data_IF_525359262405
#
_entry.id   IF_525359262405
#
_cell.length_a   1.000
_cell.length_b   1.000
_cell.length_c   1.000
_cell.angle_alpha   90.00
_cell.angle_beta   90.00
_cell.angle_gamma   90.00
#
_symmetry.space_group_name_H-M   'P 1'
#
loop_
_entity.id
_entity.type
_entity.pdbx_description
1 polymer ?
#
# COMPACT_ATOMS: atom_id res chain seq x y z
N UNK A 1 -7.04 -26.88 0.74
CA UNK A 1 -5.95 -27.38 -0.21
C UNK A 1 -4.19 -27.09 0.73
N UNK A 2 -4.46 -26.43 1.58
CA UNK A 2 -2.77 -26.19 2.36
C UNK A 2 -2.95 -27.65 3.73
N UNK A 3 -3.79 -27.65 3.73
CA UNK A 3 -3.62 -29.61 4.95
C UNK A 3 -3.39 -30.09 4.17
N UNK A 4 -3.71 -30.79 2.73
CA UNK A 4 -2.73 -31.77 2.33
C UNK A 4 -1.32 -32.10 1.92
N UNK A 5 -0.69 -30.31 2.33
CA UNK A 5 0.91 -30.53 2.21
C UNK A 5 1.33 -30.52 3.37
N UNK A 6 0.64 -30.16 4.64
CA UNK A 6 0.85 -30.50 6.21
C UNK A 6 0.98 -29.37 6.45
N UNK A 7 0.54 -28.13 5.93
CA UNK A 7 1.29 -26.50 6.12
C UNK A 7 -0.29 -26.35 6.67
N UNK A 8 0.06 -25.87 7.95
CA UNK A 8 -1.23 -24.84 8.34
C UNK A 8 -1.25 -23.33 8.27
N UNK A 9 -0.80 -22.67 7.93
CA UNK A 9 -0.64 -21.55 6.85
C UNK A 9 0.05 -21.17 5.84
N UNK A 10 -0.22 -20.39 5.18
CA UNK A 10 0.37 -20.43 3.17
C UNK A 10 1.64 -19.47 2.98
N UNK A 11 2.27 -19.12 4.61
CA UNK A 11 3.26 -18.63 4.67
C UNK A 11 4.71 -19.45 4.82
N UNK A 12 4.58 -20.71 5.83
CA UNK A 12 5.39 -21.49 6.19
C UNK A 12 5.28 -22.57 4.85
N UNK A 13 6.14 -22.37 3.75
CA UNK A 13 6.37 -22.84 2.89
C UNK A 13 7.02 -24.31 2.95
N UNK A 14 6.56 -25.20 2.28
CA UNK A 14 7.22 -26.74 2.19
C UNK A 14 8.56 -26.73 3.16
N UNK A 15 9.16 -27.76 4.08
CA UNK A 15 10.31 -27.93 4.49
C UNK A 15 11.92 -27.46 3.76
N UNK A 16 12.38 -25.90 4.22
CA UNK A 16 13.43 -25.68 3.55
C UNK A 16 13.46 -24.29 2.40
N UNK A 17 12.44 -23.43 3.02
CA UNK A 17 12.22 -22.46 2.36
C UNK A 17 12.22 -22.63 1.04
N UNK A 18 11.45 -23.67 0.56
CA UNK A 18 10.94 -23.44 -0.90
C UNK A 18 10.46 -22.22 -1.71
N UNK A 19 10.99 -21.17 -2.38
CA UNK A 19 10.23 -20.14 -2.60
C UNK A 19 10.26 -20.14 -4.02
N UNK A 20 10.43 -21.36 -4.99
CA UNK A 20 9.78 -21.06 -5.91
C UNK A 20 9.26 -21.76 -6.60
N UNK A 21 7.98 -21.91 -8.23
CA UNK A 21 7.21 -22.48 -8.39
C UNK A 21 7.57 -22.67 -9.80
N UNK A 22 7.67 -23.78 -10.36
CA UNK A 22 7.72 -24.05 -11.55
C UNK A 22 8.92 -22.79 -12.32
N UNK A 23 10.05 -22.78 -11.58
CA UNK A 23 10.78 -21.71 -11.98
C UNK A 23 10.99 -20.16 -11.47
N UNK A 24 9.70 -20.09 -10.83
CA UNK A 24 9.94 -18.12 -10.69
C UNK A 24 9.35 -18.49 -8.91
N UNK A 25 9.80 -17.39 -8.52
CA UNK A 25 9.30 -17.00 -7.21
C UNK A 25 7.99 -16.61 -6.85
N UNK A 26 7.84 -17.28 -5.59
CA UNK A 26 5.90 -16.97 -5.37
C UNK A 26 5.43 -15.63 -5.49
N UNK A 27 6.13 -14.76 -5.67
CA UNK A 27 5.78 -13.35 -5.32
C UNK A 27 5.52 -12.73 -7.19
N UNK A 28 6.69 -13.19 -7.85
CA UNK A 28 6.23 -13.36 -9.13
C UNK A 28 4.34 -13.33 -9.87
N UNK A 29 4.12 -14.14 -9.39
CA UNK A 29 3.22 -14.65 -10.00
C UNK A 29 1.81 -13.86 -9.55
N UNK A 30 1.81 -13.11 -7.37
CA UNK A 30 1.16 -12.31 -7.66
C UNK A 30 1.11 -10.77 -8.17
N UNK A 31 2.42 -10.22 -8.49
CA UNK A 31 2.92 -9.48 -9.03
C UNK A 31 2.10 -9.48 -10.66
N UNK A 32 2.34 -10.23 -11.09
CA UNK A 32 2.09 -10.56 -12.44
C UNK A 32 0.68 -10.36 -12.62
N UNK A 33 -0.37 -11.26 -11.54
CA UNK A 33 -1.52 -11.34 -11.78
C UNK A 33 -2.48 -9.72 -11.68
N UNK A 34 -1.84 -9.23 -10.43
CA UNK A 34 -2.05 -7.66 -10.65
C UNK A 34 -1.82 -6.96 -11.94
N UNK A 35 -0.93 -7.11 -12.10
CA UNK A 35 -0.99 -5.91 -13.82
C UNK A 35 -1.77 -6.87 -14.67
N UNK A 36 -1.74 -8.07 -15.06
CA UNK A 36 -2.89 -8.57 -15.59
C UNK A 36 -4.16 -8.27 -15.53
N UNK A 37 -4.68 -8.37 -14.07
CA UNK A 37 -6.06 -7.81 -13.95
C UNK A 37 -6.28 -6.03 -14.40
N UNK A 38 -5.24 -5.55 -14.13
CA UNK A 38 -5.26 -3.80 -14.17
C UNK A 38 -5.25 -3.77 -16.01
N UNK A 39 -4.21 -4.51 -16.80
CA UNK A 39 -4.52 -4.47 -18.14
C UNK A 39 -5.97 -5.02 -18.95
N UNK A 40 -6.36 -5.91 -17.93
CA UNK A 40 -7.71 -6.25 -19.12
C UNK A 40 -8.87 -5.44 -18.38
N UNK A 41 -8.52 -4.48 -17.14
CA UNK A 41 -9.86 -3.05 -16.61
C UNK A 41 -9.62 -1.70 -17.54
N UNK A 42 -7.83 -2.07 -17.83
CA UNK A 42 -7.93 -0.30 -19.05
C UNK A 42 -8.35 -0.73 -20.01
N UNK A 43 -8.11 -2.16 -20.92
CA UNK A 43 -8.91 -2.30 -22.04
C UNK A 43 -10.30 -2.52 -22.62
N UNK A 44 -11.46 -2.64 -20.81
CA UNK A 44 -12.67 -2.76 -21.11
C UNK A 44 -13.58 -1.19 -20.80
N UNK A 45 -14.08 -1.06 -21.77
CA UNK A 45 -14.39 0.49 -21.34
C UNK A 45 -15.98 0.80 -20.68
N UNK A 46 -16.47 -0.25 -20.57
CA UNK A 46 -17.48 -0.07 -19.60
C UNK A 46 -17.12 -0.78 -18.17
N UNK A 47 -15.21 -1.60 -17.89
CA UNK A 47 -14.99 -1.76 -16.39
C UNK A 47 -14.87 -0.38 -15.60
N UNK A 48 -15.53 -0.96 -14.42
CA UNK A 48 -15.88 0.23 -13.22
C UNK A 48 -14.36 0.35 -12.20
N UNK A 49 -14.32 1.18 -12.08
CA UNK A 49 -13.36 1.39 -10.61
C UNK A 49 -12.99 0.51 -9.67
N UNK A 50 -11.68 0.09 -9.46
CA UNK A 50 -11.38 -0.94 -8.62
C UNK A 50 -10.80 -0.42 -7.26
N UNK A 51 -10.84 -1.38 -6.30
CA UNK A 51 -9.51 -1.37 -5.20
C UNK A 51 -9.40 -3.09 -5.60
N UNK A 52 -8.15 -3.11 -5.69
CA UNK A 52 -7.29 -4.46 -5.54
C UNK A 52 -6.60 -4.43 -4.30
N UNK A 53 -6.34 -5.12 -3.92
CA UNK A 53 -5.35 -5.80 -2.81
C UNK A 53 -4.91 -7.01 -2.83
N UNK A 54 -3.37 -6.67 -2.50
CA UNK A 54 -2.43 -8.34 -2.70
C UNK A 54 -1.46 -7.92 -1.40
N UNK A 55 -1.27 -9.23 -0.55
CA UNK A 55 -0.43 -9.46 0.17
C UNK A 55 0.93 -10.47 -0.51
N UNK A 56 2.13 -9.75 -0.45
CA UNK A 56 3.34 -10.99 -0.95
C UNK A 56 4.03 -11.71 0.09
N UNK A 57 3.74 -11.60 1.69
CA UNK A 57 4.40 -11.78 2.81
C UNK A 57 5.95 -12.86 2.53
N UNK A 58 6.53 -11.93 1.50
CA UNK A 58 8.40 -12.27 1.43
C UNK A 58 9.16 -11.88 2.34
N UNK A 59 8.52 -10.78 3.37
CA UNK A 59 9.54 -10.70 4.52
C UNK A 59 9.30 -11.41 5.85
N UNK A 60 8.72 -12.54 5.62
CA UNK A 60 8.29 -13.90 6.74
C UNK A 60 9.31 -14.65 6.99
N UNK A 61 10.49 -14.14 6.77
CA UNK A 61 11.34 -14.97 6.61
C UNK A 61 12.38 -15.10 7.75
N UNK A 62 12.74 -15.86 8.59
CA UNK A 62 14.32 -15.56 9.32
C UNK A 62 15.56 -16.19 8.89
N UNK A 63 15.79 -15.97 7.56
CA UNK A 63 17.18 -15.73 6.52
C UNK A 63 17.36 -14.93 5.56
N UNK A 64 16.06 -13.80 5.99
CA UNK A 64 16.08 -12.53 4.48
C UNK A 64 16.72 -13.23 2.87
N UNK A 65 16.02 -14.23 3.03
CA UNK A 65 16.84 -14.91 1.69
C UNK A 65 15.44 -14.91 0.37
N UNK A 66 14.11 -15.11 1.22
CA UNK A 66 13.25 -14.56 0.34
C UNK A 66 12.87 -12.97 -0.08
N UNK A 67 13.59 -11.52 0.77
CA UNK A 67 13.51 -10.42 0.45
C UNK A 67 14.36 -9.98 -0.22
N UNK A 68 15.78 -10.83 -0.28
CA UNK A 68 16.55 -10.68 -1.28
C UNK A 68 16.54 -11.07 -3.45
N UNK A 69 15.24 -12.19 -3.24
CA UNK A 69 14.99 -11.92 -4.30
C UNK A 69 13.40 -10.85 -5.29
N UNK A 70 12.95 -10.53 -4.26
CA UNK A 70 11.82 -9.55 -4.81
C UNK A 70 12.30 -8.62 -5.53
N UNK A 71 13.57 -8.32 -5.06
CA UNK A 71 13.86 -7.11 -6.27
C UNK A 71 13.59 -6.83 -7.74
N UNK A 72 13.98 -7.70 -8.87
CA UNK A 72 14.06 -7.38 -9.87
C UNK A 72 12.46 -7.65 -10.38
N UNK A 73 11.24 -8.38 -9.36
CA UNK A 73 10.11 -8.78 -10.03
C UNK A 73 9.53 -7.47 -9.55
N UNK A 74 9.87 -6.52 -8.56
CA UNK A 74 9.21 -5.26 -7.82
C UNK A 74 10.06 -4.58 -8.60
N UNK A 75 11.05 -4.16 -9.33
CA UNK A 75 11.20 -3.07 -10.43
C UNK A 75 10.52 -3.56 -11.88
N UNK A 76 9.84 -4.57 -12.18
CA UNK A 76 8.91 -4.84 -13.20
C UNK A 76 7.72 -4.15 -12.82
N UNK A 77 7.16 -4.52 -12.01
CA UNK A 77 6.28 -4.24 -11.00
C UNK A 77 5.96 -2.58 -11.23
N UNK A 78 6.98 -1.76 -10.26
CA UNK A 78 6.73 -0.81 -10.18
C UNK A 78 6.91 -0.03 -11.27
N UNK A 79 7.18 -0.18 -12.26
CA UNK A 79 7.99 0.89 -13.63
C UNK A 79 6.29 0.55 -14.25
N UNK A 80 6.14 -0.98 -14.30
CA UNK A 80 4.71 -0.84 -15.31
C UNK A 80 3.79 -0.29 -14.35
N UNK A 81 3.31 0.03 -13.62
CA UNK A 81 1.92 0.73 -12.35
C UNK A 81 2.34 1.98 -12.47
N UNK A 82 4.17 2.55 -12.67
CA UNK A 82 3.89 3.90 -13.67
C UNK A 82 3.70 4.70 -14.72
N UNK A 83 3.02 3.58 -15.68
CA UNK A 83 2.70 3.76 -16.54
C UNK A 83 1.03 3.64 -16.85
N UNK A 84 0.39 3.16 -15.73
CA UNK A 84 -1.38 3.04 -15.49
C UNK A 84 -1.55 4.43 -14.94
N UNK A 85 -1.76 4.83 -16.18
CA UNK A 85 -2.34 6.44 -16.43
C UNK A 85 -3.76 6.91 -15.04
N UNK A 86 -4.34 5.95 -14.78
CA UNK A 86 -5.23 6.00 -13.96
C UNK A 86 -5.59 5.15 -12.78
N UNK A 87 -4.00 4.91 -12.03
CA UNK A 87 -4.51 3.72 -11.23
C UNK A 87 -3.24 4.50 -10.01
N UNK A 88 -3.68 4.80 -8.82
CA UNK A 88 -3.03 5.38 -7.87
C UNK A 88 -2.47 3.94 -7.06
N UNK A 89 -1.32 3.59 -6.69
CA UNK A 89 -0.63 2.54 -6.16
C UNK A 89 -0.31 2.85 -4.71
N UNK A 90 -0.46 2.45 -3.47
CA UNK A 90 0.23 2.25 -2.85
C UNK A 90 1.02 0.75 -2.17
N UNK A 91 2.39 0.84 -1.68
CA UNK A 91 3.16 -0.46 -1.35
C UNK A 91 3.68 -0.03 0.06
N UNK A 92 3.46 -1.22 0.89
CA UNK A 92 3.54 -0.99 1.77
C UNK A 92 4.49 -2.57 3.24
N UNK A 93 4.67 -2.66 3.87
CA UNK A 93 5.04 -3.00 5.00
C UNK A 93 3.90 -2.96 5.89
N UNK A 94 3.94 -3.89 6.49
CA UNK A 94 2.65 -4.10 7.47
C UNK A 94 3.51 -4.07 9.35
N UNK A 95 5.09 -4.21 9.01
CA UNK A 95 6.12 -4.18 9.95
C UNK A 95 7.20 -4.68 9.08
N UNK A 96 8.49 -4.20 10.00
CA UNK A 96 10.17 -4.65 9.26
C UNK A 96 10.01 -6.30 10.41
N UNK A 97 11.29 -7.07 9.66
CA UNK A 97 11.50 -8.03 9.85
C UNK A 97 11.64 -8.46 11.06
N UNK A 98 10.71 -9.57 11.97
CA UNK A 98 10.46 -9.89 13.26
C UNK A 98 10.92 -11.55 13.86
N UNK A 99 11.00 -12.13 12.20
CA UNK A 99 11.78 -13.62 12.71
C UNK A 99 12.87 -14.04 12.36
N UNK A 100 14.29 -12.50 12.76
CA UNK A 100 15.92 -12.89 12.25
C UNK A 100 16.06 -13.19 13.68
N UNK A 101 17.03 -13.64 14.10
CA UNK A 101 18.47 -13.47 14.92
C UNK A 101 18.49 -12.82 15.95
N UNK A 102 18.36 -11.48 15.14
CA UNK A 102 18.81 -10.42 14.80
C UNK A 102 18.21 -9.35 15.65
N UNK A 103 16.73 -9.69 15.08
CA UNK A 103 15.41 -9.16 15.84
C UNK A 103 15.13 -10.00 17.22
N UNK A 104 15.07 -10.87 17.34
CA UNK A 104 15.21 -11.22 18.60
C UNK A 104 16.45 -11.41 19.51
N UNK A 105 17.11 -11.43 19.54
CA UNK A 105 18.40 -10.86 20.90
C UNK A 105 19.18 -9.47 20.39
N UNK A 106 18.98 -8.50 19.40
CA UNK A 106 19.54 -7.40 19.86
C UNK A 106 18.69 -6.56 19.83
N UNK A 107 19.13 -5.73 20.92
CA UNK A 107 17.84 -4.20 20.72
C UNK A 107 17.75 -3.28 19.53
N UNK A 108 19.09 -3.62 18.76
CA UNK A 108 18.94 -2.46 17.28
C UNK A 108 17.77 -3.55 16.24
N UNK A 109 17.66 -4.86 16.35
CA UNK A 109 17.07 -5.47 15.83
C UNK A 109 15.72 -5.29 16.41
N UNK A 110 15.35 -5.26 17.11
CA UNK A 110 13.79 -4.93 17.87
C UNK A 110 13.38 -3.62 17.50
N UNK A 111 14.15 -2.77 16.74
CA UNK A 111 13.92 -1.45 16.93
C UNK A 111 12.99 -1.08 14.70
N UNK A 112 13.87 -2.29 14.51
CA UNK A 112 13.65 -2.40 12.55
C UNK A 112 12.52 -2.81 12.47
N UNK A 113 11.98 -3.48 13.38
CA UNK A 113 10.00 -4.12 13.28
C UNK A 113 9.53 -2.82 12.95
N UNK A 114 10.07 -1.54 13.66
CA UNK A 114 9.28 -0.14 13.32
C UNK A 114 9.75 0.61 12.51
N UNK A 115 9.98 0.23 11.39
CA UNK A 115 11.15 0.73 10.07
C UNK A 115 10.13 0.35 9.09
N UNK A 116 8.87 -0.15 8.93
CA UNK A 116 8.36 -0.26 7.45
C UNK A 116 8.60 0.79 6.58
N UNK A 117 8.40 -0.11 5.06
CA UNK A 117 8.38 1.02 4.11
C UNK A 117 7.11 1.16 3.53
N UNK A 118 7.15 2.27 3.29
CA UNK A 118 6.14 2.77 2.40
C UNK A 118 6.34 3.41 0.98
N UNK A 119 5.57 3.57 0.08
CA UNK A 119 5.66 4.42 -1.24
C UNK A 119 4.44 4.31 -2.00
N UNK A 120 4.27 5.32 -2.17
CA UNK A 120 3.11 5.65 -2.96
C UNK A 120 3.31 6.16 -4.85
N UNK A 121 2.91 5.30 -6.03
CA UNK A 121 3.21 5.22 -7.13
C UNK A 121 2.10 6.53 -7.65
N UNK A 122 2.46 7.36 -7.99
CA UNK A 122 1.41 8.51 -8.65
C UNK A 122 1.36 8.92 -10.08
N UNK A 123 1.17 8.43 -10.84
CA UNK A 123 1.24 8.60 -12.54
C UNK A 123 0.49 9.80 -12.79
N UNK A 124 1.28 10.34 -14.04
CA UNK A 124 1.06 11.79 -14.44
C UNK A 124 -0.47 12.24 -14.93
N UNK A 125 -1.08 11.02 -14.94
CA UNK A 125 -2.77 11.11 -15.19
C UNK A 125 -3.25 11.48 -13.99
N UNK A 126 -2.53 10.47 -13.10
CA UNK A 126 -3.85 10.68 -11.54
C UNK A 126 -3.21 11.93 -10.74
N UNK A 127 -2.20 12.50 -11.02
CA UNK A 127 -1.90 13.62 -10.29
C UNK A 127 -2.04 15.14 -10.80
N UNK A 128 -2.32 14.99 -12.34
CA UNK A 128 -3.80 15.76 -12.85
C UNK A 128 -4.82 15.99 -12.51
N UNK A 129 -5.63 14.71 -12.08
CA UNK A 129 -7.01 14.66 -11.53
C UNK A 129 -6.81 15.36 -9.72
N UNK A 130 -5.70 14.52 -9.22
CA UNK A 130 -5.70 14.57 -7.51
C UNK A 130 -5.29 16.26 -6.98
N UNK A 131 -4.66 17.20 -8.40
CA UNK A 131 -4.41 18.57 -8.24
C UNK A 131 -2.76 19.03 -7.67
N UNK A 132 -2.46 20.01 -7.30
CA UNK A 132 -1.12 20.17 -6.96
C UNK A 132 -1.25 20.64 -5.41
N UNK A 133 -2.66 20.91 -4.44
CA UNK A 133 -2.38 20.60 -3.29
C UNK A 133 -2.13 19.47 -2.75
N UNK A 134 -3.41 18.23 -3.38
CA UNK A 134 -2.79 17.20 -2.65
C UNK A 134 -0.90 16.39 -3.05
N UNK A 135 -0.75 16.84 -4.25
CA UNK A 135 0.32 16.52 -4.75
C UNK A 135 1.84 17.39 -3.62
N UNK A 136 1.16 18.84 -3.59
CA UNK A 136 1.95 19.22 -2.27
C UNK A 136 2.20 18.66 -1.00
N UNK A 137 0.55 18.10 -0.31
CA UNK A 137 0.41 17.40 0.96
C UNK A 137 1.62 16.04 0.75
N UNK A 138 1.12 15.70 -0.37
CA UNK A 138 2.06 13.76 -0.64
C UNK A 138 3.33 13.94 -0.94
N UNK A 139 4.11 15.47 -1.17
CA UNK A 139 5.65 15.67 -0.91
C UNK A 139 6.00 15.95 0.27
N UNK A 140 5.25 16.75 1.48
CA UNK A 140 5.34 17.15 2.15
C UNK A 140 5.41 16.09 3.23
N UNK A 141 4.73 15.02 2.78
CA UNK A 141 4.72 13.76 3.63
C UNK A 141 5.60 12.82 3.79
N UNK A 142 6.51 12.78 2.84
CA UNK A 142 7.72 12.30 2.37
C UNK A 142 8.60 12.43 4.03
N UNK A 143 9.08 13.76 4.16
CA UNK A 143 9.61 14.13 5.69
C UNK A 143 8.36 13.89 7.27
N UNK A 144 7.55 13.42 7.07
CA UNK A 144 6.46 13.49 8.11
C UNK A 144 6.55 11.62 8.87
N UNK A 145 6.18 11.55 9.83
CA UNK A 145 5.79 10.81 10.43
C UNK A 145 4.56 10.13 10.24
N UNK A 146 4.20 8.69 9.46
CA UNK A 146 2.70 8.84 9.00
C UNK A 146 2.59 7.13 9.42
N UNK A 147 1.09 7.47 10.00
CA UNK A 147 0.61 6.04 10.57
C UNK A 147 -0.40 5.33 9.68
N UNK A 148 -1.24 4.02 10.20
CA UNK A 148 -1.88 3.18 9.18
C UNK A 148 -3.22 4.20 8.90
N UNK A 149 -3.31 4.61 10.20
CA UNK A 149 -4.93 5.59 10.28
C UNK A 149 -4.75 6.59 9.26
N UNK A 150 -3.25 7.62 9.37
CA UNK A 150 -3.09 8.66 7.86
C UNK A 150 -3.43 7.98 6.69
N UNK A 151 -3.34 6.51 5.90
CA UNK A 151 -3.26 6.02 5.11
C UNK A 151 -4.78 5.66 5.22
N UNK A 152 -5.50 5.37 5.87
CA UNK A 152 -7.23 5.06 5.80
C UNK A 152 -7.60 6.04 5.82
N UNK A 153 -7.43 7.25 6.29
CA UNK A 153 -7.92 8.60 5.88
C UNK A 153 -7.41 9.11 4.05
N UNK A 154 -6.32 9.19 3.66
CA UNK A 154 -6.30 9.22 2.39
C UNK A 154 -7.27 8.34 1.43
N UNK A 155 -7.11 6.79 1.72
CA UNK A 155 -8.25 6.36 0.75
C UNK A 155 -9.44 6.74 0.61
N UNK A 156 -9.93 6.57 2.18
CA UNK A 156 -11.20 7.32 2.52
C UNK A 156 -11.55 8.65 1.52
N UNK A 157 -10.54 9.47 1.35
CA UNK A 157 -10.83 10.75 0.88
C UNK A 157 -10.18 10.26 -1.16
N UNK A 158 -10.45 9.67 -1.16
CA UNK A 158 -10.11 9.11 -2.66
C UNK A 158 -11.50 8.14 -3.21
N UNK A 159 -12.45 7.35 -1.85
CA UNK A 159 -13.64 6.51 -2.31
C UNK A 159 -14.36 7.57 -2.31
N UNK A 160 -14.32 8.67 -1.83
CA UNK A 160 -15.63 9.79 -2.16
C UNK A 160 -15.76 10.59 -4.12
N UNK A 161 -17.19 11.07 -4.30
CA UNK A 161 -16.68 11.97 -5.92
C UNK A 161 -15.74 12.64 -5.68
N UNK A 162 -15.08 12.64 -7.06
CA UNK A 162 -13.96 13.43 -7.20
C UNK A 162 -13.80 14.68 -7.32
N UNK A 163 -14.45 15.85 -6.52
CA UNK A 163 -15.28 16.57 -6.96
C UNK A 163 -14.71 18.08 -8.11
N UNK A 164 -15.74 18.21 -9.15
CA UNK A 164 -15.21 18.74 -10.25
C UNK A 164 -14.55 20.51 -9.89
N UNK A 165 -14.24 21.22 -10.47
CA UNK A 165 -13.14 22.18 -10.39
C UNK A 165 -13.74 23.47 -9.92
N UNK A 166 -15.13 23.57 -9.60
CA UNK A 166 -15.40 24.41 -9.73
C UNK A 166 -15.86 25.08 -8.33
N UNK A 167 -16.08 24.16 -7.19
CA UNK A 167 -16.80 24.75 -5.61
C UNK A 167 -15.50 24.40 -4.70
N UNK A 168 -14.43 24.69 -4.79
CA UNK A 168 -13.28 24.32 -3.98
C UNK A 168 -12.86 25.59 -2.56
N UNK A 169 -13.67 24.88 -1.43
CA UNK A 169 -13.26 24.90 0.05
C UNK A 169 -12.63 23.79 0.02
N UNK A 170 -11.54 23.52 0.64
CA UNK A 170 -10.82 22.19 1.30
C UNK A 170 -11.03 22.73 2.70
N UNK A 171 -11.06 21.73 3.21
CA UNK A 171 -11.25 20.69 4.29
C UNK A 171 -9.88 19.81 4.07
N UNK A 172 -10.04 18.81 3.23
CA UNK A 172 -9.20 17.52 2.71
C UNK A 172 -8.18 17.65 2.52
N UNK A 173 -7.39 17.94 3.06
CA UNK A 173 -5.88 17.42 2.37
C UNK A 173 -5.84 15.62 2.46
N UNK A 174 -5.10 15.08 1.83
CA UNK A 174 -4.47 14.20 1.88
C UNK A 174 -3.24 14.14 3.11
N UNK A 175 -3.50 14.62 3.88
CA UNK A 175 -3.15 14.93 5.20
C UNK A 175 -2.22 13.80 5.27
N UNK A 176 -1.12 13.05 5.89
CA UNK A 176 -0.87 12.03 6.53
C UNK A 176 -0.29 12.03 7.80
N UNK A 177 -0.62 13.31 8.77
CA UNK A 177 -0.05 13.67 9.59
C UNK A 177 -1.38 13.62 10.61
N UNK A 178 -1.81 12.99 11.73
CA UNK A 178 -2.22 12.91 12.97
C UNK A 178 -1.79 13.91 13.67
N UNK A 179 -0.25 14.48 14.05
CA UNK A 179 0.38 15.12 14.88
C UNK A 179 -0.21 16.60 14.86
N UNK A 180 -0.53 16.62 16.40
CA UNK A 180 -1.13 18.11 16.56
C UNK A 180 0.22 18.61 16.93
N UNK A 181 0.13 19.86 15.99
CA UNK A 181 1.28 21.00 15.92
C UNK A 181 1.08 21.76 14.84
N UNK A 182 0.06 22.10 15.03
CA UNK A 182 -0.47 24.23 14.98
C UNK A 182 -1.31 24.40 15.25
N UNK A 183 -2.17 25.13 16.09
CA UNK A 183 -3.65 25.33 15.94
C UNK A 183 -3.83 26.30 14.94
N UNK A 184 -5.20 26.22 13.91
CA UNK A 184 -5.77 26.94 13.42
C UNK A 184 -7.07 26.45 13.45
N UNK A 185 -7.76 26.34 14.42
CA UNK A 185 -9.51 26.45 14.06
C UNK A 185 -10.05 25.73 12.78
N UNK A 186 -10.59 24.26 12.69
CA UNK A 186 -11.75 24.03 12.59
C UNK A 186 -12.28 22.84 13.56
N UNK A 187 -13.44 23.00 14.52
CA UNK A 187 -13.48 21.68 14.99
C UNK A 187 -14.50 20.65 14.05
N UNK A 188 -14.18 19.49 13.98
CA UNK A 188 -15.02 18.58 12.94
C UNK A 188 -15.99 18.29 13.99
N UNK A 189 -17.79 18.45 14.03
CA UNK A 189 -18.45 18.13 14.31
C UNK A 189 -19.49 16.97 13.69
N UNK A 190 -18.83 16.24 14.10
CA UNK A 190 -19.57 15.05 12.93
C UNK A 190 -21.15 14.66 13.69
N UNK A 191 -22.26 15.21 12.89
CA UNK A 191 -23.58 15.60 12.84
C UNK A 191 -23.90 14.15 12.15
N UNK A 192 -24.03 13.00 12.88
CA UNK A 192 -24.57 12.05 12.12
C UNK A 192 -26.35 12.30 12.05
N UNK A 193 -27.05 12.14 10.97
CA UNK A 193 -28.19 12.18 10.91
C UNK A 193 -29.11 10.89 11.65
N UNK A 194 -29.62 11.41 13.20
CA UNK A 194 -30.85 10.69 13.43
C UNK A 194 -32.12 10.08 12.35
N UNK A 195 -31.77 8.63 12.20
CA UNK A 195 -32.55 8.06 11.78
C UNK A 195 -33.73 7.73 12.82
N UNK A 196 -34.93 8.02 11.87
CA UNK A 196 -36.09 8.31 12.70
C UNK A 196 -36.57 6.45 13.46
N UNK A 197 -36.49 6.01 14.41
CA UNK A 197 -37.16 5.39 15.49
C UNK A 197 -37.29 5.67 16.64
#
# INVERSE_FOLDING_TARGET
>A
MLAQYGLNNPFSGPPGDQICYNGQFQHTYLLNYTLDKLRGISRDAHAQAMLSYMSLSVGHDHVGRRIQTLDPALVQYVTSLAHEQKTITVILADHGNTYTEFASTILEGRFEMFHPHLFVIVPRGVSRILGEEAMAALRANQRRLTTMIDIHHALMALAGPIPKASNFEIQKGIDLDSGGGTQSSSKINLGYPSENV
#
